data_IF_514790230846
#
_entry.id   IF_514790230846
#
_cell.length_a   1.000
_cell.length_b   1.000
_cell.length_c   1.000
_cell.angle_alpha   90.00
_cell.angle_beta   90.00
_cell.angle_gamma   90.00
#
_symmetry.space_group_name_H-M   'P 1'
#
loop_
_entity.id
_entity.type
_entity.pdbx_description
1 polymer ?
#
# COMPACT_ATOMS: atom_id res chain seq x y z
N UNK A 1 -2.08 0.80 7.87
CA UNK A 1 -2.58 1.91 8.21
C UNK A 1 -3.93 2.04 8.31
N UNK A 2 -5.15 1.28 7.70
CA UNK A 2 -6.24 1.47 7.86
C UNK A 2 -7.13 1.04 9.01
N UNK A 3 -6.22 0.00 9.46
CA UNK A 3 -7.34 -0.94 10.89
C UNK A 3 -6.48 0.06 12.16
N UNK A 4 -7.60 0.17 12.91
CA UNK A 4 -7.61 1.08 14.42
C UNK A 4 -5.95 0.52 15.07
N UNK A 5 -5.93 -1.21 15.14
CA UNK A 5 -5.35 -1.83 16.07
C UNK A 5 -3.73 -1.72 14.93
N UNK A 6 -3.77 -1.19 13.98
CA UNK A 6 -2.33 -1.62 13.43
C UNK A 6 -1.53 -0.73 13.40
N UNK A 7 -0.08 -1.51 13.21
CA UNK A 7 1.17 -0.88 14.02
C UNK A 7 1.41 0.76 12.86
N UNK A 8 0.80 0.57 11.62
CA UNK A 8 0.89 1.59 10.88
C UNK A 8 -0.28 2.64 10.91
N UNK A 9 -1.11 2.82 11.59
CA UNK A 9 -2.50 3.23 12.13
C UNK A 9 -1.45 4.96 11.90
N UNK A 10 -1.86 5.91 11.61
CA UNK A 10 -1.55 7.05 11.86
C UNK A 10 -2.81 8.13 12.45
N UNK A 11 -3.67 8.39 12.14
CA UNK A 11 -4.72 9.02 13.24
C UNK A 11 -5.30 9.06 14.12
N UNK A 12 -5.90 9.55 14.95
CA UNK A 12 -6.79 9.23 16.54
C UNK A 12 -5.94 8.19 17.46
N UNK A 13 -4.25 7.97 17.54
CA UNK A 13 -3.81 7.15 18.13
C UNK A 13 -4.32 6.80 19.59
N UNK A 14 -4.00 5.58 19.70
CA UNK A 14 -4.27 5.10 21.31
C UNK A 14 -5.67 5.24 21.68
N UNK A 15 -6.74 5.90 20.88
CA UNK A 15 -8.46 5.28 21.22
C UNK A 15 -8.71 4.41 21.35
N UNK A 16 -9.11 4.03 22.20
CA UNK A 16 -9.80 2.77 22.57
C UNK A 16 -11.41 1.95 21.63
N UNK A 17 -12.40 3.55 21.29
CA UNK A 17 -13.18 3.05 20.78
C UNK A 17 -13.32 4.45 19.68
N UNK A 18 -13.60 3.59 18.36
CA UNK A 18 -13.87 4.66 17.37
C UNK A 18 -14.32 6.25 17.46
N UNK A 19 -13.85 7.13 17.32
CA UNK A 19 -14.75 8.55 17.73
C UNK A 19 -15.55 9.20 16.63
N UNK A 20 -15.59 8.48 15.27
CA UNK A 20 -16.23 8.65 14.69
C UNK A 20 -17.27 7.20 13.88
N UNK A 21 -18.25 7.47 13.56
CA UNK A 21 -19.12 6.35 12.47
C UNK A 21 -18.01 5.23 11.50
N UNK A 22 -17.31 6.54 11.00
CA UNK A 22 -16.44 6.44 9.28
C UNK A 22 -15.31 5.40 9.51
N UNK A 23 -15.35 5.59 10.74
CA UNK A 23 -13.65 5.27 11.35
C UNK A 23 -14.33 3.47 11.41
N UNK A 24 -15.66 3.56 12.43
CA UNK A 24 -15.84 2.12 12.82
C UNK A 24 -16.04 1.35 11.50
N UNK A 25 -16.79 2.22 10.34
CA UNK A 25 -17.36 1.61 9.25
C UNK A 25 -15.74 1.27 8.25
N UNK A 26 -14.78 1.92 8.54
CA UNK A 26 -13.49 1.90 8.16
C UNK A 26 -12.65 0.11 8.35
N UNK A 27 -12.94 0.40 9.82
CA UNK A 27 -12.30 -0.88 10.53
C UNK A 27 -13.04 -2.14 9.80
N UNK A 28 -14.65 -2.19 9.87
CA UNK A 28 -15.22 -3.03 9.30
C UNK A 28 -15.41 -3.56 8.09
N UNK A 29 -15.22 -2.76 6.95
CA UNK A 29 -14.74 -2.85 5.78
C UNK A 29 -13.18 -3.68 5.41
N UNK A 30 -12.59 -2.85 5.86
CA UNK A 30 -10.86 -3.54 6.23
C UNK A 30 -11.17 -5.09 6.84
N UNK A 31 -11.88 -5.60 7.83
CA UNK A 31 -11.87 -6.39 7.90
C UNK A 31 -12.08 -7.75 7.01
N UNK A 32 -13.50 -7.09 6.41
CA UNK A 32 -14.00 -8.04 5.83
C UNK A 32 -12.98 -8.31 4.11
N UNK A 33 -12.32 -7.28 4.11
CA UNK A 33 -11.65 -7.79 2.51
C UNK A 33 -10.44 -8.07 2.95
N UNK A 34 -10.21 -8.36 4.08
CA UNK A 34 -8.90 -9.50 4.40
C UNK A 34 -9.20 -10.69 4.58
N UNK A 35 -10.71 -10.73 4.42
CA UNK A 35 -10.92 -12.71 4.33
C UNK A 35 -11.84 -12.77 3.02
N UNK A 36 -11.70 -11.96 1.85
CA UNK A 36 -12.55 -12.00 1.25
C UNK A 36 -11.71 -12.42 0.00
N UNK A 37 -12.25 -13.75 -0.97
CA UNK A 37 -11.68 -13.97 -1.78
C UNK A 37 -11.99 -13.56 -3.59
N UNK A 38 -13.07 -13.08 -3.11
CA UNK A 38 -13.45 -12.62 -4.76
C UNK A 38 -12.96 -11.27 -4.92
N UNK A 39 -12.09 -11.11 -5.85
CA UNK A 39 -11.37 -10.07 -6.40
C UNK A 39 -12.34 -8.78 -6.49
N UNK A 40 -13.42 -9.22 -6.75
CA UNK A 40 -13.96 -7.78 -7.34
C UNK A 40 -14.81 -7.23 -6.17
N UNK A 41 -15.30 -8.31 -5.32
CA UNK A 41 -15.84 -7.65 -3.91
C UNK A 41 -15.03 -6.98 -3.04
N UNK A 42 -13.51 -8.17 -2.90
CA UNK A 42 -12.50 -7.25 -2.34
C UNK A 42 -11.72 -5.54 -2.60
N UNK A 43 -11.68 -5.47 -4.17
CA UNK A 43 -11.99 -4.29 -4.55
C UNK A 43 -12.75 -3.13 -3.92
N UNK A 44 -14.15 -3.59 -4.30
CA UNK A 44 -15.17 -2.93 -3.77
C UNK A 44 -15.21 -2.62 -2.70
N UNK A 45 -15.03 -3.55 -1.60
CA UNK A 45 -14.71 -3.29 -0.23
C UNK A 45 -13.97 -2.10 0.13
N UNK A 46 -12.37 -2.40 -0.37
CA UNK A 46 -11.11 -0.86 -0.21
C UNK A 46 -11.55 -0.12 -0.71
N UNK A 47 -12.72 -0.34 -1.96
CA UNK A 47 -12.86 1.64 -2.62
C UNK A 47 -14.02 2.06 -2.02
N UNK A 48 -14.56 1.62 -0.73
CA UNK A 48 -15.27 2.15 0.10
C UNK A 48 -14.57 2.92 1.21
N UNK A 49 -13.49 2.25 1.87
CA UNK A 49 -12.44 2.84 2.70
C UNK A 49 -11.96 3.72 2.12
N UNK A 50 -11.36 3.67 0.60
CA UNK A 50 -10.46 4.65 0.45
C UNK A 50 -11.63 6.17 0.22
N UNK A 51 -12.69 5.85 -0.43
CA UNK A 51 -13.57 7.30 -0.56
C UNK A 51 -13.83 7.54 0.69
N UNK A 52 -14.02 6.95 2.34
CA UNK A 52 -14.56 7.14 3.59
C UNK A 52 -13.19 8.42 3.77
N UNK A 53 -11.88 8.00 3.76
CA UNK A 53 -10.97 8.37 3.99
C UNK A 53 -10.64 10.11 3.00
N UNK A 54 -10.94 9.72 1.81
CA UNK A 54 -11.05 10.94 1.11
C UNK A 54 -12.46 12.42 1.96
N UNK A 55 -13.61 11.66 1.98
CA UNK A 55 -14.62 12.44 2.65
C UNK A 55 -14.07 13.04 3.99
N UNK A 56 -13.43 12.51 4.76
CA UNK A 56 -13.11 12.88 5.84
C UNK A 56 -11.61 13.62 6.45
N UNK A 57 -11.14 12.90 5.45
CA UNK A 57 -9.52 13.70 5.56
C UNK A 57 -8.70 13.34 6.63
N UNK A 58 -8.75 12.43 7.14
CA UNK A 58 -7.93 11.86 8.58
C UNK A 58 -6.22 11.93 7.92
N UNK A 59 -5.88 11.73 6.47
CA UNK A 59 -4.51 12.07 6.03
C UNK A 59 -4.93 12.88 4.74
N UNK A 60 -3.69 13.44 4.61
CA UNK A 60 -3.94 14.32 3.60
C UNK A 60 -2.66 13.77 2.33
N UNK A 61 -2.99 13.28 1.00
CA UNK A 61 -2.50 12.40 0.68
C UNK A 61 -1.96 13.40 -0.46
N UNK A 62 -0.36 13.92 -0.33
CA UNK A 62 0.40 14.65 -1.56
C UNK A 62 0.33 14.66 -2.67
N UNK A 63 0.99 13.25 -3.32
CA UNK A 63 1.90 12.61 -4.26
C UNK A 63 2.14 11.19 -4.32
N UNK A 64 1.83 10.51 -5.28
CA UNK A 64 2.16 9.25 -5.95
C UNK A 64 3.92 9.62 -6.02
N UNK A 65 5.11 9.35 -5.54
CA UNK A 65 6.32 9.82 -6.27
C UNK A 65 6.84 8.89 -7.21
N UNK A 66 7.40 9.36 -8.06
CA UNK A 66 8.25 8.75 -8.97
C UNK A 66 9.51 8.51 -8.35
N UNK A 67 9.98 7.11 -9.24
CA UNK A 67 11.12 5.68 -8.93
C UNK A 67 11.73 6.32 -10.06
N UNK A 68 13.13 6.78 -9.54
CA UNK A 68 14.11 7.20 -10.95
C UNK A 68 15.09 5.87 -9.75
N UNK A 69 15.84 5.01 -10.37
CA UNK A 69 16.87 3.95 -10.59
C UNK A 69 17.98 4.07 -11.49
N UNK A 70 19.19 3.40 -11.49
CA UNK A 70 20.31 3.29 -12.04
C UNK A 70 21.29 2.21 -11.81
N UNK A 71 21.62 1.93 -12.90
CA UNK A 71 22.90 0.44 -12.92
C UNK A 71 23.85 1.51 -13.93
N UNK A 72 24.99 0.70 -13.82
CA UNK A 72 26.56 0.89 -14.59
C UNK A 72 25.73 0.03 -15.78
N UNK A 73 26.42 0.55 -16.70
CA UNK A 73 26.78 -0.16 -18.31
C UNK A 73 27.22 -1.75 -18.05
N UNK A 74 26.40 -2.52 -19.13
CA UNK A 74 26.85 -3.90 -18.71
C UNK A 74 26.43 -5.02 -17.67
N UNK A 75 25.55 -4.23 -16.95
CA UNK A 75 24.53 -5.38 -16.10
C UNK A 75 23.54 -5.53 -17.32
N UNK A 76 23.12 -6.66 -16.94
CA UNK A 76 22.45 -7.38 -17.60
C UNK A 76 21.27 -7.64 -17.33
N UNK A 77 20.22 -7.62 -17.09
CA UNK A 77 18.59 -7.86 -16.73
C UNK A 77 18.28 -7.31 -16.07
N UNK A 78 18.79 -5.94 -15.66
CA UNK A 78 17.91 -4.91 -14.82
C UNK A 78 16.71 -4.63 -14.79
N UNK A 79 15.64 -4.90 -14.12
CA UNK A 79 14.76 -4.50 -14.40
C UNK A 79 13.71 -4.10 -13.25
N UNK A 80 13.78 -2.83 -13.06
CA UNK A 80 13.01 -2.08 -12.03
C UNK A 80 11.59 -2.09 -11.92
N UNK A 81 10.53 -2.30 -10.47
CA UNK A 81 9.58 -2.38 -10.40
C UNK A 81 8.83 -1.35 -9.67
N UNK A 82 7.70 -1.24 -9.30
CA UNK A 82 7.08 -0.38 -8.49
C UNK A 82 7.09 -0.26 -7.15
N UNK A 83 7.36 -1.68 -6.75
CA UNK A 83 7.35 -2.43 -5.29
C UNK A 83 8.23 -2.34 -5.01
N UNK A 84 8.55 -1.77 -3.22
CA UNK A 84 9.85 -1.93 -2.77
C UNK A 84 10.40 -3.35 -2.65
N UNK A 85 11.89 -3.24 -2.69
CA UNK A 85 12.98 -3.61 -3.18
C UNK A 85 12.88 -3.65 -5.01
N UNK A 86 12.99 -2.29 -5.35
CA UNK A 86 12.85 -1.41 -6.57
C UNK A 86 13.86 -2.34 -7.74
N UNK A 87 14.94 -3.03 -7.65
CA UNK A 87 15.91 -3.16 -8.04
C UNK A 87 16.44 -4.84 -8.16
N UNK A 88 15.87 -5.31 -6.87
CA UNK A 88 16.29 -6.43 -6.03
C UNK A 88 15.64 -7.72 -6.24
N UNK A 89 14.00 -7.69 -7.17
CA UNK A 89 12.91 -8.39 -7.13
C UNK A 89 13.41 -9.86 -7.92
N UNK A 90 14.76 -9.56 -8.98
CA UNK A 90 15.06 -10.18 -9.75
C UNK A 90 16.62 -10.39 -9.64
N UNK A 91 17.25 -9.67 -8.67
CA UNK A 91 18.32 -10.39 -8.65
C UNK A 91 19.23 -11.48 -8.70
N UNK A 92 18.68 -12.95 -8.88
CA UNK A 92 18.68 -13.99 -9.03
C UNK A 92 19.27 -14.15 -10.58
N UNK A 93 18.61 -12.93 -11.14
CA UNK A 93 18.35 -13.15 -12.97
C UNK A 93 19.41 -11.95 -13.12
N UNK A 94 20.59 -10.79 -12.56
CA UNK A 94 21.23 -10.26 -12.98
C UNK A 94 22.30 -11.12 -13.02
N UNK A 95 23.14 -10.24 -14.07
CA UNK A 95 25.08 -10.62 -15.18
C UNK A 95 25.27 -9.46 -14.93
N UNK A 96 26.87 -9.99 -15.46
CA UNK A 96 27.49 -8.78 -16.24
C UNK A 96 27.91 -9.23 -17.54
N UNK A 97 27.84 -8.38 -19.02
CA UNK A 97 27.76 -8.38 -20.27
C UNK A 97 29.36 -8.73 -20.86
N UNK A 98 29.94 -8.21 -20.04
CA UNK A 98 31.33 -8.26 -19.93
C UNK A 98 32.31 -9.14 -19.38
N UNK A 99 32.06 -10.71 -19.38
CA UNK A 99 32.90 -11.29 -18.92
C UNK A 99 33.86 -12.30 -20.13
#
# INVERSE_FOLDING_TARGET
VWLRGGSTHLWNLGQRNPAAAWEAEIDRLMRQQLTELNYAERKRLYDRVQQLVAENLPLVCLVSPNILVGAKKGLGNFRPAILDHYTLWNIEELFWTNR
#
